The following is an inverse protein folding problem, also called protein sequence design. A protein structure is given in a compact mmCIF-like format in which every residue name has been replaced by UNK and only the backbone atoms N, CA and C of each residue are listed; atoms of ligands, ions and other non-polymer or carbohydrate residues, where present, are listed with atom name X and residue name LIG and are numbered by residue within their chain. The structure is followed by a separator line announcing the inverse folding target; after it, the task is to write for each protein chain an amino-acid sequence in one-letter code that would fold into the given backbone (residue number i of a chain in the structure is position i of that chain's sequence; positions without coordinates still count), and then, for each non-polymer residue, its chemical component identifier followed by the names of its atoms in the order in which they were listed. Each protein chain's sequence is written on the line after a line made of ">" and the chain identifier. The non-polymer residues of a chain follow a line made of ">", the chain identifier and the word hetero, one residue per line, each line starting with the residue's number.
data_IF_804377016074
#
_entry.id   IF_804377016074
#
_cell.length_a   1.000
_cell.length_b   1.000
_cell.length_c   1.000
_cell.angle_alpha   90.00
_cell.angle_beta   90.00
_cell.angle_gamma   90.00
#
_symmetry.space_group_name_H-M   'P 1'
#
loop_
_entity.id
_entity.type
_entity.pdbx_description
1 polymer ?
#
# COMPACT_ATOMS: atom_id res chain seq x y z
N UNK A 1 17.05 19.94 8.65
CA UNK A 1 18.19 18.67 9.14
C UNK A 1 16.83 17.76 9.41
N UNK A 2 17.68 16.60 9.75
CA UNK A 2 16.93 14.69 9.58
C UNK A 2 16.07 14.87 10.82
N UNK A 3 14.71 14.08 10.11
CA UNK A 3 14.09 13.44 11.16
C UNK A 3 14.04 11.93 11.25
N UNK A 4 13.57 11.56 12.37
CA UNK A 4 13.45 9.59 12.54
C UNK A 4 11.95 9.86 11.91
N UNK A 5 11.86 9.05 10.83
CA UNK A 5 10.38 9.20 10.18
C UNK A 5 10.31 7.63 9.91
N UNK A 6 8.98 7.02 9.26
CA UNK A 6 8.57 6.09 8.31
C UNK A 6 9.05 6.46 7.51
N UNK A 7 10.02 5.88 6.59
CA UNK A 7 10.22 6.22 4.81
C UNK A 7 9.43 5.54 4.30
N UNK A 8 8.42 5.26 3.29
CA UNK A 8 8.09 4.30 1.93
C UNK A 8 8.53 4.60 0.91
N UNK A 9 9.25 3.44 0.64
CA UNK A 9 9.78 3.91 -1.36
C UNK A 9 8.89 3.06 -2.22
N UNK A 10 8.23 3.73 -2.65
CA UNK A 10 6.92 2.43 -4.00
C UNK A 10 7.68 2.66 -5.55
N UNK A 11 7.63 1.63 -5.95
CA UNK A 11 7.89 1.64 -7.78
C UNK A 11 6.69 1.28 -8.13
N UNK A 12 5.92 1.90 -9.18
CA UNK A 12 4.92 1.27 -10.28
C UNK A 12 5.52 0.76 -11.41
N UNK A 13 5.10 -0.74 -11.62
CA UNK A 13 5.20 -1.65 -12.40
C UNK A 13 4.83 -1.26 -13.88
N UNK A 14 5.93 -1.56 -14.46
CA UNK A 14 5.35 -1.40 -15.81
C UNK A 14 5.09 0.10 -16.28
N UNK A 15 5.88 1.15 -15.47
CA UNK A 15 5.17 2.57 -15.92
C UNK A 15 6.16 2.90 -17.29
N UNK A 16 7.18 2.88 -17.61
CA UNK A 16 7.68 2.92 -18.81
C UNK A 16 6.69 2.67 -19.92
N UNK A 17 6.71 1.39 -20.07
CA UNK A 17 5.68 1.28 -21.17
C UNK A 17 4.20 2.36 -21.03
N UNK A 18 3.92 2.00 -20.12
CA UNK A 18 2.66 3.13 -19.55
C UNK A 18 3.07 4.50 -19.98
N UNK A 19 4.03 5.38 -19.89
CA UNK A 19 4.51 6.77 -20.30
C UNK A 19 4.53 6.05 -21.66
N UNK A 20 5.26 5.86 -22.55
CA UNK A 20 5.29 4.92 -24.10
C UNK A 20 3.73 4.73 -24.70
N UNK A 21 2.94 4.36 -23.76
CA UNK A 21 1.23 3.92 -24.43
C UNK A 21 0.64 6.10 -24.12
N UNK A 22 1.10 6.61 -23.46
CA UNK A 22 0.90 7.55 -23.10
C UNK A 22 1.25 8.46 -23.79
N UNK A 23 2.11 8.56 -24.52
CA UNK A 23 2.64 9.52 -26.30
C UNK A 23 1.22 9.62 -27.06
N UNK A 24 0.59 8.58 -27.04
CA UNK A 24 -0.56 8.14 -28.12
C UNK A 24 -1.16 8.43 -27.73
N UNK A 25 -2.04 8.39 -26.13
CA UNK A 25 -3.18 7.57 -25.78
C UNK A 25 -3.70 8.78 -24.40
N UNK A 26 -4.25 9.59 -24.93
CA UNK A 26 -4.52 10.83 -23.49
C UNK A 26 -4.99 9.27 -22.60
N UNK A 27 -6.07 8.49 -22.72
CA UNK A 27 -6.71 7.54 -21.36
C UNK A 27 -5.39 6.95 -20.60
N UNK A 28 -4.56 6.69 -21.31
CA UNK A 28 -2.88 6.38 -20.35
C UNK A 28 -1.80 7.41 -20.01
N UNK A 29 -2.43 8.59 -20.71
CA UNK A 29 -1.68 9.65 -19.79
C UNK A 29 -2.75 10.32 -18.84
N UNK A 30 -4.10 10.57 -18.80
CA UNK A 30 -4.75 10.58 -17.33
C UNK A 30 -4.24 9.30 -16.50
N UNK A 31 -4.75 8.19 -16.74
CA UNK A 31 -4.11 6.91 -15.98
C UNK A 31 -3.08 7.26 -14.88
N UNK A 32 -1.57 8.15 -15.89
CA UNK A 32 0.04 8.28 -14.96
C UNK A 32 -0.93 9.14 -14.26
N UNK A 33 -1.48 10.53 -14.72
CA UNK A 33 -1.60 11.45 -13.83
C UNK A 33 -2.69 11.51 -12.56
N UNK A 34 -3.44 10.50 -12.76
CA UNK A 34 -4.26 10.08 -11.42
C UNK A 34 -3.60 9.44 -10.53
N UNK A 35 -2.95 8.74 -11.09
CA UNK A 35 -1.93 7.28 -10.24
C UNK A 35 -1.11 8.39 -9.23
N UNK A 36 -0.57 9.42 -9.70
CA UNK A 36 0.18 10.46 -9.40
C UNK A 36 -0.40 11.04 -8.15
N UNK A 37 -1.23 11.72 -8.69
CA UNK A 37 -2.08 12.12 -8.05
C UNK A 37 -2.76 11.72 -6.81
N UNK A 38 -3.23 10.27 -6.70
CA UNK A 38 -4.04 9.37 -5.55
C UNK A 38 -2.29 9.85 -4.37
N UNK A 39 -1.22 8.98 -4.58
CA UNK A 39 -0.17 9.60 -3.53
C UNK A 39 0.23 10.87 -3.61
N UNK A 40 -0.07 11.65 -4.24
CA UNK A 40 0.37 13.44 -3.63
C UNK A 40 -0.79 13.60 -2.73
N UNK A 41 -1.80 13.47 -3.25
CA UNK A 41 -3.27 13.58 -2.00
C UNK A 41 -3.37 13.57 -0.91
N UNK A 42 -2.01 12.82 -0.14
CA UNK A 42 -1.55 12.44 0.58
C UNK A 42 -0.83 13.59 1.75
N UNK A 43 -0.45 14.95 0.45
CA UNK A 43 0.19 15.68 1.60
C UNK A 43 -1.40 16.63 2.17
N UNK A 44 -2.39 15.97 1.79
CA UNK A 44 -3.28 16.84 2.21
C UNK A 44 -3.76 16.59 2.93
N UNK A 45 -4.48 17.53 4.32
CA UNK A 45 -5.18 17.01 5.46
C UNK A 45 -6.69 16.24 5.05
N UNK A 46 -7.38 16.76 4.55
CA UNK A 46 -8.25 15.97 4.32
C UNK A 46 -8.48 14.33 3.33
N UNK A 47 -7.21 13.84 3.19
CA UNK A 47 -6.98 12.47 2.45
C UNK A 47 -6.66 11.77 3.46
N UNK A 48 -6.01 11.56 4.68
CA UNK A 48 -6.07 10.78 5.89
C UNK A 48 -7.41 11.12 6.41
N UNK A 49 -8.15 9.97 5.86
CA UNK A 49 -9.65 10.02 7.12
C UNK A 49 -9.51 9.06 8.01
N UNK A 50 -9.78 9.29 9.08
CA UNK A 50 -9.56 8.37 10.15
C UNK A 50 -10.95 7.32 10.02
N UNK A 51 -11.83 7.29 9.19
CA UNK A 51 -12.75 6.84 8.75
C UNK A 51 -12.58 5.78 8.21
N UNK A 52 -11.00 5.38 7.81
CA UNK A 52 -10.52 4.08 7.15
C UNK A 52 -10.07 3.48 7.82
N UNK A 53 -9.88 3.89 9.15
CA UNK A 53 -9.57 3.16 10.73
C UNK A 53 -11.09 3.17 11.79
N UNK A 54 -11.90 2.31 10.86
CA UNK A 54 -12.96 2.06 11.46
C UNK A 54 -13.51 0.86 11.98
N UNK A 55 -11.78 0.17 12.29
CA UNK A 55 -11.66 -1.75 12.06
C UNK A 55 -11.41 -1.91 13.50
N UNK A 56 -11.43 -1.32 14.72
CA UNK A 56 -11.72 -1.71 15.99
C UNK A 56 -12.02 -1.08 17.16
N UNK A 57 -13.08 -1.37 17.72
CA UNK A 57 -13.90 -0.68 18.80
C UNK A 57 -12.61 -0.62 20.02
N UNK A 58 -11.73 -1.41 19.39
CA UNK A 58 -10.64 -1.04 20.33
C UNK A 58 -9.66 0.34 20.33
N UNK A 59 -9.44 0.87 19.01
CA UNK A 59 -9.01 1.88 18.09
C UNK A 59 -9.93 2.98 18.99
N UNK A 60 -10.98 3.24 18.98
CA UNK A 60 -12.36 4.25 19.13
C UNK A 60 -11.97 3.69 20.91
N UNK A 61 -11.36 2.96 21.74
CA UNK A 61 -11.04 3.54 23.14
C UNK A 61 -9.38 3.94 23.71
N UNK A 62 -8.73 4.43 22.40
CA UNK A 62 -7.37 4.47 22.13
C UNK A 62 -7.77 6.50 21.98
N UNK A 63 -9.14 6.94 21.04
CA UNK A 63 -8.74 7.88 21.08
C UNK A 63 -8.16 7.79 19.66
N UNK A 64 -8.98 9.10 18.58
CA UNK A 64 -8.72 9.09 17.01
C UNK A 64 -7.40 10.80 17.00
N UNK A 65 -7.09 11.24 17.62
CA UNK A 65 -6.01 12.36 18.00
C UNK A 65 -4.52 11.68 17.55
N UNK A 66 -4.29 10.29 18.14
CA UNK A 66 -3.17 10.04 17.62
C UNK A 66 -2.68 9.90 16.02
N UNK A 67 -4.18 9.16 15.68
CA UNK A 67 -3.77 8.41 14.48
C UNK A 67 -3.78 9.96 13.09
N UNK A 68 -3.72 10.52 13.29
CA UNK A 68 -3.66 12.22 12.65
C UNK A 68 -2.39 12.19 12.18
N UNK A 69 -1.87 12.35 10.83
CA UNK A 69 -0.56 12.36 10.42
C UNK A 69 -0.63 13.03 9.65
N UNK A 70 -1.22 14.26 8.76
CA UNK A 70 -1.60 14.27 7.41
C UNK A 70 -0.43 15.75 7.67
N UNK A 71 -0.80 16.63 8.35
CA UNK A 71 0.71 17.54 8.51
C UNK A 71 1.93 17.28 8.86
N UNK A 72 2.32 16.31 8.54
CA UNK A 72 3.66 15.22 8.84
C UNK A 72 4.24 14.43 7.88
N UNK A 73 2.89 14.09 7.10
CA UNK A 73 3.31 13.52 5.83
C UNK A 73 3.43 14.35 4.66
N UNK A 74 4.61 13.91 4.12
CA UNK A 74 5.79 14.55 3.01
C UNK A 74 5.55 13.10 1.77
N UNK A 75 5.09 13.84 0.55
CA UNK A 75 5.24 12.46 -0.59
C UNK A 75 6.33 13.66 -1.47
N UNK A 76 6.81 12.61 -2.43
CA UNK A 76 7.59 12.98 -3.73
C UNK A 76 7.51 11.98 -4.69
N UNK A 77 6.78 12.59 -5.90
CA UNK A 77 7.07 11.71 -6.80
C UNK A 77 7.70 12.28 -8.20
N UNK A 78 8.70 11.21 -8.30
CA UNK A 78 9.47 11.23 -9.56
C UNK A 78 9.99 10.49 -10.52
N UNK A 79 8.71 10.34 -11.64
CA UNK A 79 8.43 9.03 -12.48
C UNK A 79 7.65 8.20 -12.04
N UNK A 80 8.10 6.75 -11.96
CA UNK A 80 7.79 5.05 -11.15
C UNK A 80 7.83 5.68 -9.73
N UNK A 81 8.75 6.61 -9.10
CA UNK A 81 9.61 6.35 -8.01
C UNK A 81 8.46 7.68 -7.34
N UNK A 82 8.07 6.63 -6.19
CA UNK A 82 7.25 7.70 -5.14
C UNK A 82 8.22 7.68 -3.82
N UNK A 83 8.31 8.45 -3.06
CA UNK A 83 8.78 8.87 -1.57
C UNK A 83 7.92 9.06 -0.51
N UNK A 84 7.31 8.70 -0.12
CA UNK A 84 6.19 8.93 1.65
C UNK A 84 7.12 8.86 2.57
N UNK A 85 7.24 10.07 3.45
CA UNK A 85 7.99 10.18 4.98
C UNK A 85 6.61 10.74 6.18
N UNK A 86 6.63 9.82 6.84
CA UNK A 86 6.17 10.79 7.99
C UNK A 86 6.69 10.63 9.11
N UNK A 87 6.52 11.88 9.74
CA UNK A 87 7.72 12.39 10.85
C UNK A 87 7.00 11.68 12.30
N UNK A 88 8.08 10.65 12.70
CA UNK A 88 7.62 10.64 14.46
C UNK A 88 7.49 11.12 15.51
N UNK A 89 6.68 11.65 15.57
CA UNK A 89 6.79 12.80 16.91
C UNK A 89 5.32 11.81 18.19
N UNK A 90 4.69 11.27 17.52
CA UNK A 90 3.42 10.11 18.50
C UNK A 90 3.66 9.19 18.62
N UNK A 91 3.51 8.18 18.58
CA UNK A 91 3.05 6.75 19.13
C UNK A 91 2.96 6.09 17.42
N UNK A 92 4.40 5.23 17.03
CA UNK A 92 4.79 4.91 16.13
C UNK A 92 3.22 3.71 15.86
N UNK A 93 2.87 3.03 16.42
CA UNK A 93 1.80 2.26 15.67
C UNK A 93 0.73 2.58 15.75
N UNK A 94 -0.01 4.15 15.67
CA UNK A 94 -0.99 4.93 15.51
C UNK A 94 -0.73 5.23 13.87
N UNK A 95 0.64 5.86 13.72
CA UNK A 95 0.85 6.34 12.64
C UNK A 95 1.23 5.46 11.58
N UNK A 96 1.59 3.87 11.95
CA UNK A 96 2.12 3.25 11.17
C UNK A 96 0.35 2.62 10.66
N UNK A 97 -0.55 2.58 11.41
CA UNK A 97 -2.08 2.06 11.23
C UNK A 97 -2.43 3.12 10.49
N UNK A 98 -2.20 4.47 9.97
CA UNK A 98 -2.91 5.48 9.39
C UNK A 98 -2.23 5.07 7.73
N UNK A 99 -0.69 4.59 8.25
CA UNK A 99 0.47 4.62 6.68
C UNK A 99 -0.37 3.49 5.91
N UNK A 100 -0.96 2.12 6.66
CA UNK A 100 -0.55 0.68 5.77
C UNK A 100 -2.30 1.21 5.46
N UNK A 101 -3.19 1.56 6.19
CA UNK A 101 -4.80 1.29 5.83
C UNK A 101 -4.84 2.34 4.89
N UNK A 102 -4.43 3.30 4.20
CA UNK A 102 -4.16 4.06 2.80
C UNK A 102 -3.31 3.96 1.96
N UNK A 103 -2.39 2.81 2.38
CA UNK A 103 -1.40 2.41 1.29
C UNK A 103 -2.04 1.37 0.82
N UNK A 104 -2.76 0.48 1.69
CA UNK A 104 -4.10 -0.69 1.06
C UNK A 104 -4.45 -0.23 0.07
N UNK A 105 -5.69 0.92 0.90
CA UNK A 105 -6.44 1.42 -0.22
C UNK A 105 -5.70 2.16 -1.95
N UNK A 106 -4.87 3.11 -1.61
CA UNK A 106 -4.62 3.33 -2.95
C UNK A 106 -3.94 2.11 -3.32
N UNK A 107 -3.48 1.43 -2.91
CA UNK A 107 -3.12 -0.38 -3.53
C UNK A 107 -3.98 -0.85 -4.12
N UNK A 108 -5.20 -0.93 -3.37
CA UNK A 108 -6.48 -1.74 -4.41
C UNK A 108 -7.37 -0.50 -5.39
N UNK A 109 -7.01 0.85 -4.94
CA UNK A 109 -7.40 1.34 -6.39
C UNK A 109 -6.57 1.63 -7.43
N UNK A 110 -5.59 1.16 -7.20
CA UNK A 110 -4.15 0.98 -8.40
C UNK A 110 -4.52 -0.29 -9.16
N UNK A 111 -4.88 -1.36 -8.70
CA UNK A 111 -4.59 -2.79 -9.04
C UNK A 111 -6.27 -2.92 -9.90
N UNK A 112 -7.69 -2.20 -9.39
CA UNK A 112 -8.42 -2.66 -10.59
C UNK A 112 -8.63 -1.52 -12.01
N UNK A 113 -7.06 -0.95 -11.57
CA UNK A 113 -7.38 0.03 -12.38
C UNK A 113 -6.33 -0.21 -14.06
N UNK A 114 -5.52 -1.26 -13.16
CA UNK A 114 -3.86 -2.13 -13.79
C UNK A 114 -3.37 -2.11 -13.55
N UNK A 115 -3.05 -1.20 -12.30
CA UNK A 115 -1.48 -0.30 -11.84
C UNK A 115 -1.01 -1.83 -11.12
N UNK A 116 0.25 -1.91 -11.27
CA UNK A 116 0.96 -2.85 -10.03
C UNK A 116 2.19 -2.32 -9.19
N UNK A 117 2.14 -2.15 -7.92
CA UNK A 117 3.19 -1.35 -7.39
C UNK A 117 3.89 -2.64 -6.18
N UNK A 118 5.32 -2.08 -6.29
CA UNK A 118 5.41 -2.57 -5.05
C UNK A 118 6.38 -1.62 -4.60
N UNK A 119 6.93 -2.09 -2.95
CA UNK A 119 8.08 -1.33 -2.21
C UNK A 119 8.59 -1.89 -1.02
N UNK A 120 9.18 -0.78 -0.25
CA UNK A 120 9.80 -1.01 0.78
C UNK A 120 9.15 0.53 1.77
N UNK A 121 9.29 -0.63 3.33
CA UNK A 121 9.05 0.72 4.22
C UNK A 121 10.07 0.44 5.12
N UNK A 122 10.96 1.85 5.74
CA UNK A 122 12.07 1.64 6.33
C UNK A 122 11.55 2.77 7.70
N UNK A 123 12.79 2.44 8.94
CA UNK A 123 12.47 3.47 10.18
C UNK A 123 13.42 4.19 10.66
N UNK A 124 14.14 5.29 9.77
CA UNK A 124 15.03 5.58 9.92
C UNK A 124 14.87 7.53 9.93
N UNK A 125 16.09 7.89 9.96
CA UNK A 125 16.35 9.64 9.46
C UNK A 125 16.63 9.75 7.76
N UNK A 126 15.32 10.69 7.93
CA UNK A 126 15.64 11.22 6.44
C UNK A 126 15.19 12.85 6.85
N UNK A 127 15.65 13.91 5.26
CA UNK A 127 15.13 14.80 5.01
C UNK A 127 14.36 14.81 3.52
N UNK A 128 13.40 15.13 3.89
CA UNK A 128 12.42 15.60 2.87
C UNK A 128 11.68 16.71 3.37
N UNK A 129 11.52 17.58 2.26
CA UNK A 129 10.99 19.20 2.45
C UNK A 129 11.14 19.83 0.61
N UNK A 130 10.06 20.65 0.44
CA UNK A 130 9.92 21.07 -0.93
C UNK A 130 10.64 20.42 -2.41
N UNK A 131 10.19 18.93 -2.15
CA UNK A 131 10.76 17.97 -2.99
C UNK A 131 12.03 17.50 -3.02
N UNK A 132 12.84 17.90 -1.99
CA UNK A 132 14.22 17.49 -2.05
C UNK A 132 13.85 16.35 -1.10
N UNK A 133 14.46 15.38 -1.54
CA UNK A 133 14.38 14.28 -0.62
C UNK A 133 16.06 13.44 -0.61
N UNK A 134 16.63 13.21 0.91
CA UNK A 134 17.86 12.28 1.32
C UNK A 134 17.66 12.00 2.18
N UNK A 135 18.65 10.98 2.67
CA UNK A 135 18.66 10.03 4.01
C UNK A 135 18.80 8.73 3.85
N UNK A 136 19.26 7.84 4.95
CA UNK A 136 19.30 6.52 5.21
C UNK A 136 18.04 5.75 5.11
N UNK A 137 16.97 6.80 5.27
CA UNK A 137 15.53 6.05 5.37
C UNK A 137 15.03 5.74 3.57
N UNK A 138 15.57 6.82 2.98
CA UNK A 138 15.30 6.81 1.16
C UNK A 138 16.18 5.69 1.25
N UNK A 139 17.45 5.31 1.09
CA UNK A 139 18.21 4.60 1.38
C UNK A 139 18.22 3.00 1.51
N UNK A 140 17.83 2.80 2.69
CA UNK A 140 17.02 1.70 2.98
C UNK A 140 16.07 1.16 2.27
N UNK A 141 14.92 1.86 2.16
CA UNK A 141 13.31 1.69 1.41
C UNK A 141 13.52 1.23 -0.07
N UNK A 142 14.41 2.39 -0.75
CA UNK A 142 15.03 1.62 -1.97
C UNK A 142 15.21 0.31 -2.02
N UNK A 143 16.89 0.40 -1.39
CA UNK A 143 17.24 -1.13 -1.35
C UNK A 143 16.09 -2.35 -0.94
N UNK A 144 15.24 -1.80 0.38
CA UNK A 144 14.54 -3.18 0.21
C UNK A 144 13.20 -3.14 -0.93
N UNK A 145 12.86 -2.55 -1.83
CA UNK A 145 12.32 -2.26 -2.61
C UNK A 145 13.18 -2.93 -3.46
N UNK A 146 14.02 -2.66 -3.97
CA UNK A 146 14.85 -3.29 -5.59
C UNK A 146 15.19 -4.80 -4.89
N UNK A 147 16.00 -5.14 -4.13
CA UNK A 147 16.41 -6.67 -3.21
C UNK A 147 15.36 -7.76 -3.37
N UNK A 148 14.05 -7.12 -2.14
CA UNK A 148 13.60 -7.99 -1.62
C UNK A 148 11.97 -7.93 -1.99
N UNK A 149 11.62 -7.02 -2.43
CA UNK A 149 10.37 -6.69 -3.00
C UNK A 149 10.19 -7.11 -4.65
N UNK A 150 10.33 -8.85 -5.09
CA UNK A 150 10.39 -9.38 -6.21
C UNK A 150 8.93 -9.35 -6.46
N UNK A 151 7.53 -9.28 -5.85
CA UNK A 151 6.08 -9.19 -6.27
C UNK A 151 5.64 -7.83 -5.88
N UNK A 152 4.70 -7.53 -6.42
CA UNK A 152 3.23 -6.57 -6.74
C UNK A 152 3.17 -6.48 -5.07
N UNK A 153 4.14 -6.03 -4.29
CA UNK A 153 3.95 -5.93 -2.31
C UNK A 153 4.22 -4.67 -2.07
N UNK A 154 4.13 -4.27 -0.40
CA UNK A 154 4.98 -3.50 -0.25
C UNK A 154 5.37 -3.96 1.02
N UNK A 155 7.04 -4.36 1.67
CA UNK A 155 7.38 -4.97 2.70
C UNK A 155 8.29 -4.23 3.82
N UNK A 156 8.32 -4.65 5.05
CA UNK A 156 8.96 -3.68 6.04
C UNK A 156 10.05 -4.52 6.63
N UNK A 157 10.64 -3.37 6.32
CA UNK A 157 12.07 -3.47 6.99
C UNK A 157 12.03 -3.95 8.74
N UNK A 158 13.40 -4.65 9.00
CA UNK A 158 13.14 -5.59 10.20
C UNK A 158 13.41 -4.44 11.20
N UNK A 159 14.04 -3.32 11.21
CA UNK A 159 14.45 -1.93 12.43
C UNK A 159 12.92 -1.66 12.88
N UNK A 160 11.84 -1.42 11.46
CA UNK A 160 10.80 -0.93 11.64
C UNK A 160 9.88 -1.94 12.18
N UNK A 161 9.74 -3.75 11.72
CA UNK A 161 9.05 -4.83 12.50
C UNK A 161 9.69 -4.77 14.24
N UNK A 162 10.63 -4.40 14.26
CA UNK A 162 11.15 -4.68 16.35
C UNK A 162 10.61 -3.53 16.86
N UNK A 163 10.40 -2.47 16.25
CA UNK A 163 9.32 -1.51 17.24
C UNK A 163 8.40 -1.11 16.88
N UNK A 164 7.17 -2.25 15.85
CA UNK A 164 6.11 -2.13 15.86
C UNK A 164 5.66 -3.16 16.88
N UNK A 165 4.17 -2.81 17.96
CA UNK A 165 3.54 -3.70 18.69
C UNK A 165 3.32 -5.11 18.26
N UNK A 166 3.63 -6.09 19.07
CA UNK A 166 3.32 -7.67 18.76
C UNK A 166 2.57 -8.01 18.98
N UNK A 167 0.71 -8.58 19.03
CA UNK A 167 -0.14 -8.50 19.62
C UNK A 167 -0.64 -10.00 20.01
N UNK A 168 0.16 -11.08 20.43
CA UNK A 168 -0.02 -12.34 20.79
C UNK A 168 -1.30 -12.75 21.83
N UNK A 169 -1.26 -11.87 22.64
CA UNK A 169 -1.88 -11.98 24.05
C UNK A 169 -2.98 -11.59 24.14
N UNK A 170 -3.85 -10.37 23.85
CA UNK A 170 -4.95 -9.42 24.53
C UNK A 170 -5.07 -9.03 23.12
N UNK A 171 -6.69 -8.66 22.71
CA UNK A 171 -7.18 -8.01 21.79
C UNK A 171 -6.87 -6.32 21.99
N UNK A 172 -7.46 -5.90 23.02
CA UNK A 172 -6.88 -4.26 23.44
C UNK A 172 -5.41 -4.24 23.22
N UNK A 173 -4.72 -4.80 22.98
CA UNK A 173 -3.34 -4.55 22.91
C UNK A 173 -3.10 -4.21 21.12
N UNK A 174 -4.21 -4.84 20.12
CA UNK A 174 -4.06 -4.23 18.83
C UNK A 174 -4.06 -3.07 18.39
N UNK A 175 -4.10 -3.31 16.98
CA UNK A 175 -3.64 -1.77 16.29
C UNK A 175 -4.18 -2.30 15.26
N UNK A 176 -5.05 -1.44 14.28
CA UNK A 176 -5.13 -1.71 13.19
C UNK A 176 -4.47 -2.14 12.21
N UNK A 177 -3.29 -1.95 11.80
CA UNK A 177 -2.32 -2.27 10.94
C UNK A 177 -2.17 -3.92 10.76
N UNK A 178 -2.46 -4.75 12.30
CA UNK A 178 -2.36 -6.38 12.26
C UNK A 178 -3.36 -6.88 11.22
N UNK A 179 -4.76 -6.24 11.06
CA UNK A 179 -5.47 -6.98 9.77
C UNK A 179 -5.09 -6.86 8.25
N UNK A 180 -4.00 -5.72 7.99
CA UNK A 180 -3.47 -5.41 6.48
C UNK A 180 -2.23 -6.69 6.58
N UNK A 181 -1.15 -6.75 7.73
CA UNK A 181 -0.21 -6.99 7.45
C UNK A 181 -0.17 -8.88 6.71
N UNK A 182 0.53 -9.44 6.35
CA UNK A 182 0.87 -10.98 6.01
C UNK A 182 2.22 -10.85 6.00
N UNK A 183 2.46 -12.26 6.48
CA UNK A 183 3.93 -12.64 6.46
C UNK A 183 3.69 -13.73 5.39
N UNK A 184 4.57 -13.48 4.28
CA UNK A 184 4.87 -14.00 3.18
C UNK A 184 5.74 -15.30 3.20
N UNK A 185 5.46 -16.05 1.86
CA UNK A 185 6.24 -17.83 1.74
C UNK A 185 7.83 -17.43 1.81
N UNK A 186 8.17 -16.28 1.16
CA UNK A 186 9.61 -15.74 1.86
C UNK A 186 10.13 -15.61 2.87
N UNK A 187 9.14 -15.15 3.81
CA UNK A 187 9.39 -14.54 5.17
C UNK A 187 9.17 -12.95 5.53
N UNK A 188 9.31 -12.27 4.49
CA UNK A 188 9.02 -11.11 4.39
C UNK A 188 7.79 -10.68 4.99
N UNK A 189 7.66 -9.83 5.32
CA UNK A 189 6.38 -9.02 6.41
C UNK A 189 6.15 -7.95 5.60
N UNK A 190 4.56 -7.88 5.05
CA UNK A 190 3.85 -6.50 4.65
C UNK A 190 2.79 -6.68 4.13
N UNK A 191 2.33 -5.77 2.95
CA UNK A 191 1.00 -5.67 2.53
C UNK A 191 1.15 -5.66 0.92
N UNK A 192 -0.24 -6.64 0.33
CA UNK A 192 -0.21 -6.87 -0.83
C UNK A 192 -1.27 -5.90 -1.23
N UNK A 193 -1.68 -5.58 -2.50
CA UNK A 193 -2.70 -4.38 -2.96
C UNK A 193 -4.13 -4.80 -2.50
N UNK A 194 -4.31 -5.86 -2.67
CA UNK A 194 -5.65 -6.78 -2.83
C UNK A 194 -5.88 -7.34 -0.83
N UNK A 195 -5.46 -6.80 -0.19
CA UNK A 195 -5.79 -6.90 1.27
C UNK A 195 -6.82 -6.39 1.94
N UNK A 196 -6.85 -4.70 1.21
CA UNK A 196 -7.77 -3.91 0.90
C UNK A 196 -9.38 -4.76 1.48
N UNK A 197 -9.70 -5.38 0.32
CA UNK A 197 -10.74 -5.85 0.35
C UNK A 197 -11.09 -6.73 1.62
N UNK A 198 -10.39 -7.35 2.01
CA UNK A 198 -10.76 -8.48 3.27
C UNK A 198 -10.68 -7.52 4.20
N UNK A 199 -9.79 -6.67 4.17
CA UNK A 199 -10.25 -5.88 5.54
C UNK A 199 -11.35 -4.84 5.57
N UNK A 200 -11.89 -4.31 4.99
CA UNK A 200 -13.11 -3.46 4.21
C UNK A 200 -14.05 -4.46 3.97
N UNK A 201 -14.41 -5.26 3.89
CA UNK A 201 -15.65 -6.21 3.49
C UNK A 201 -17.04 -5.82 4.24
N UNK A 202 -16.66 -5.51 5.51
CA UNK A 202 -17.59 -5.42 6.61
C UNK A 202 -17.96 -3.66 7.03
N UNK A 203 -17.19 -2.68 6.10
CA UNK A 203 -17.06 -1.25 6.72
C UNK A 203 -18.26 -0.69 6.76
N UNK A 204 -18.77 0.20 7.11
CA UNK A 204 -19.72 1.13 6.70
C UNK A 204 -19.50 2.12 5.54
N UNK A 205 -18.25 2.78 5.68
CA UNK A 205 -17.51 3.05 4.37
C UNK A 205 -17.34 2.96 2.59
N UNK A 206 -18.25 1.87 2.68
CA UNK A 206 -17.75 0.93 1.46
C UNK A 206 -18.76 0.13 1.09
N UNK A 207 -19.57 0.40 0.29
CA UNK A 207 -20.80 -0.88 0.06
C UNK A 207 -20.49 -2.41 -0.44
N UNK A 208 -20.77 -3.05 0.23
CA UNK A 208 -20.62 -4.57 -0.64
C UNK A 208 -20.12 -4.60 -1.76
N UNK A 209 -21.46 -4.11 -2.71
CA UNK A 209 -21.57 -4.02 -4.08
C UNK A 209 -20.31 -3.39 -4.39
N UNK A 210 -19.49 -2.37 -4.54
CA UNK A 210 -18.29 -1.64 -4.92
C UNK A 210 -17.44 -2.71 -4.47
N UNK A 211 -17.47 -3.39 -3.01
CA UNK A 211 -16.15 -4.25 -3.28
C UNK A 211 -16.32 -5.33 -4.23
N UNK A 212 -17.47 -6.09 -4.74
CA UNK A 212 -17.56 -6.84 -5.30
C UNK A 212 -17.25 -6.69 -7.01
N UNK A 213 -17.43 -5.41 -7.29
CA UNK A 213 -17.03 -4.91 -8.56
C UNK A 213 -15.97 -4.38 -8.62
N UNK A 214 -15.21 -3.98 -7.50
CA UNK A 214 -13.61 -3.56 -7.79
C UNK A 214 -12.79 -5.07 -7.71
N UNK A 215 -13.37 -6.06 -6.67
CA UNK A 215 -12.76 -6.98 -7.03
C UNK A 215 -12.59 -8.12 -8.18
N UNK A 216 -13.81 -7.93 -9.04
CA UNK A 216 -13.76 -8.77 -10.15
C UNK A 216 -13.17 -7.97 -10.91
N UNK A 217 -13.14 -6.22 -11.65
CA UNK A 217 -11.74 -5.64 -12.16
C UNK A 217 -10.63 -6.48 -11.52
N UNK A 218 -9.95 -6.41 -10.13
CA UNK A 218 -8.61 -7.15 -10.31
C UNK A 218 -8.53 -8.11 -10.82
N UNK A 219 -9.63 -9.12 -10.89
CA UNK A 219 -9.69 -10.62 -11.29
C UNK A 219 -9.14 -10.29 -12.34
N UNK A 220 -9.84 -9.51 -13.03
CA UNK A 220 -9.79 -9.13 -14.60
C UNK A 220 -8.13 -8.67 -14.99
N UNK A 221 -7.86 -7.67 -14.19
CA UNK A 221 -6.14 -7.50 -13.99
C UNK A 221 -5.47 -8.44 -14.26
N UNK A 222 -5.45 -9.30 -13.04
CA UNK A 222 -4.73 -10.47 -12.81
C UNK A 222 -4.97 -11.38 -14.27
N UNK A 223 -5.72 -11.67 -14.67
CA UNK A 223 -6.14 -12.73 -15.91
C UNK A 223 -5.34 -11.80 -17.17
N UNK A 224 -5.62 -10.89 -17.04
CA UNK A 224 -5.40 -10.28 -18.39
C UNK A 224 -3.38 -9.95 -18.59
N UNK A 225 -3.02 -9.91 -17.12
CA UNK A 225 -1.79 -9.95 -17.19
C UNK A 225 -1.38 -10.87 -17.18
N UNK A 226 -1.60 -12.57 -16.80
CA UNK A 226 -1.48 -14.15 -16.92
C UNK A 226 -1.14 -14.19 -18.85
N UNK A 227 -2.31 -13.68 -19.25
CA UNK A 227 -2.36 -14.03 -20.77
C UNK A 227 -2.45 -13.12 -21.62
N UNK A 228 -1.81 -12.04 -20.99
CA UNK A 228 -0.38 -10.99 -22.16
C UNK A 228 0.78 -11.65 -21.74
N UNK A 229 1.63 -12.07 -20.63
CA UNK A 229 2.72 -12.23 -19.97
C UNK A 229 3.25 -13.73 -20.41
N UNK A 230 2.11 -14.69 -20.88
CA UNK A 230 3.03 -16.40 -20.48
C UNK A 230 4.45 -16.22 -21.74
N UNK A 231 4.50 -15.64 -22.43
CA UNK A 231 5.86 -15.53 -22.56
C UNK A 231 7.15 -15.24 -21.86
N UNK A 232 7.12 -14.06 -21.19
CA UNK A 232 7.96 -13.35 -20.62
C UNK A 232 7.65 -13.87 -19.26
N UNK A 233 8.35 -14.94 -18.28
CA UNK A 233 8.11 -15.54 -17.58
C UNK A 233 8.25 -14.89 -16.09
N UNK A 234 9.57 -13.66 -15.73
CA UNK A 234 9.57 -13.02 -15.01
C UNK A 234 7.97 -11.59 -14.55
N UNK A 235 7.69 -11.62 -15.30
CA UNK A 235 6.34 -11.19 -15.81
C UNK A 235 5.06 -11.87 -15.18
N UNK A 236 4.88 -12.74 -15.43
CA UNK A 236 3.88 -13.72 -15.60
C UNK A 236 4.33 -14.30 -14.30
N UNK A 237 5.22 -14.51 -13.92
CA UNK A 237 4.81 -14.95 -12.26
C UNK A 237 4.63 -13.79 -11.37
N UNK A 238 5.06 -12.53 -11.64
CA UNK A 238 4.39 -11.77 -10.53
C UNK A 238 2.54 -11.94 -10.45
N UNK A 239 2.06 -11.92 -11.86
CA UNK A 239 0.47 -12.01 -12.31
C UNK A 239 -0.06 -13.77 -11.02
N UNK A 240 1.07 -14.61 -11.44
CA UNK A 240 0.52 -15.51 -10.42
C UNK A 240 0.93 -15.69 -9.39
N UNK A 241 1.85 -14.73 -8.80
CA UNK A 241 1.59 -14.44 -7.38
C UNK A 241 0.72 -13.61 -6.63
N UNK A 242 0.29 -13.02 -7.40
CA UNK A 242 -1.21 -12.23 -7.35
C UNK A 242 -2.52 -12.88 -7.35
N UNK A 243 -2.33 -13.59 -8.09
CA UNK A 243 -3.38 -14.49 -8.32
C UNK A 243 -3.47 -15.72 -7.28
N UNK A 244 -2.22 -16.17 -6.68
CA UNK A 244 -2.03 -16.74 -5.33
C UNK A 244 -2.72 -15.74 -4.15
N UNK A 245 -2.24 -14.93 -3.92
CA UNK A 245 -2.87 -13.97 -3.10
C UNK A 245 -4.39 -13.72 -3.39
N UNK A 246 -5.01 -13.33 -4.40
CA UNK A 246 -6.53 -13.49 -4.34
C UNK A 246 -6.80 -14.63 -4.19
N UNK A 247 -6.79 -15.38 -4.30
CA UNK A 247 -7.30 -16.89 -4.38
C UNK A 247 -7.46 -16.95 -2.47
N UNK A 248 -6.04 -17.06 -1.77
CA UNK A 248 -6.21 -16.59 -0.35
C UNK A 248 -6.64 -15.62 0.80
N UNK A 249 -7.29 -14.34 -0.48
CA UNK A 249 -8.35 -13.38 0.36
C UNK A 249 -9.36 -14.14 1.00
N UNK A 250 -9.85 -14.07 2.33
CA UNK A 250 -10.88 -14.11 3.22
C UNK A 250 -11.92 -13.54 2.93
N UNK A 251 -12.84 -13.93 1.76
CA UNK A 251 -14.08 -12.81 1.52
C UNK A 251 -15.56 -13.26 1.90
N UNK A 252 -15.94 -13.42 3.03
CA UNK A 252 -17.40 -13.68 3.60
C UNK A 252 -18.65 -14.58 2.98
N UNK A 253 -18.71 -13.97 1.21
CA UNK A 253 -19.70 -14.35 0.46
C UNK A 253 -19.21 -15.69 -0.33
N UNK A 254 -19.14 -16.71 -0.25
CA UNK A 254 -18.52 -17.69 -1.14
C UNK A 254 -18.97 -17.19 -3.06
N UNK A 255 -20.05 -16.87 -2.93
CA UNK A 255 -20.44 -16.83 -4.18
C UNK A 255 -19.81 -15.27 -4.95
N UNK A 256 -18.86 -14.54 -4.64
CA UNK A 256 -17.87 -13.62 -4.76
C UNK A 256 -16.46 -13.71 -5.74
N UNK A 257 -16.23 -14.78 -5.41
CA UNK A 257 -14.94 -15.29 -6.76
C UNK A 257 -15.36 -16.58 -7.66
N UNK A 258 -16.56 -16.79 -7.62
CA UNK A 258 -16.95 -17.72 -8.33
C UNK A 258 -17.66 -16.97 -9.86
N UNK A 259 -17.58 -15.87 -9.93
CA UNK A 259 -18.11 -15.29 -11.13
C UNK A 259 -17.02 -14.68 -12.09
#
# INVERSE_FOLDING_TARGET
>A
MYKKSIVTFIDILGFKDLVNQSTNSHQALDLIHSTLMKFKSLEKPESWTSDLIEVEEDAQKKGLDGFGISNRTKCTCFSDSIVISIEIENDLNEVFSTLIANLSRIGAQLLKDGILIRGGIDLSDIYHNNGIVFGKGLINSYELETNEAKYPRIILAKNLISELNYPLLYKNKRYPYHQYLDRFEDGCVGIHQLIFYQVHQNSSAISKKQIVEDLKKSKDTIIHGLDSNFVTPHIFDKYKWLKNQYNKLIILEDNIKEG
#
